data_IF_952366197164
#
_entry.id   IF_952366197164
#
_cell.length_a   1.000
_cell.length_b   1.000
_cell.length_c   1.000
_cell.angle_alpha   90.00
_cell.angle_beta   90.00
_cell.angle_gamma   90.00
#
_symmetry.space_group_name_H-M   'P 1'
#
loop_
_entity.id
_entity.type
_entity.pdbx_description
1 polymer ?
#
# COMPACT_ATOMS: atom_id res chain seq x y z
N UNK A 1 16.31 11.87 -23.85
CA UNK A 1 16.36 10.73 -23.33
C UNK A 1 16.66 10.46 -21.94
N UNK A 2 17.84 11.41 -21.52
CA UNK A 2 18.54 12.09 -19.92
C UNK A 2 17.06 12.26 -18.99
N UNK A 3 15.62 12.62 -19.64
CA UNK A 3 14.92 13.50 -18.66
C UNK A 3 13.89 12.37 -18.08
N UNK A 4 13.66 11.11 -19.04
CA UNK A 4 12.83 10.24 -18.51
C UNK A 4 13.45 9.57 -17.81
N UNK A 5 15.16 8.94 -17.82
CA UNK A 5 15.42 8.05 -16.54
C UNK A 5 15.70 8.70 -15.57
N UNK A 6 15.83 10.05 -15.37
CA UNK A 6 15.54 10.96 -14.25
C UNK A 6 14.20 11.16 -13.59
N UNK A 7 12.99 10.47 -14.15
CA UNK A 7 12.06 10.46 -14.21
C UNK A 7 11.65 8.72 -12.98
N UNK A 8 12.06 7.53 -13.63
CA UNK A 8 12.55 6.65 -12.97
C UNK A 8 13.55 6.72 -11.86
N UNK A 9 14.32 7.74 -11.33
CA UNK A 9 15.03 7.50 -10.32
C UNK A 9 14.87 8.85 -9.33
N UNK A 10 13.72 9.48 -9.50
CA UNK A 10 13.07 10.45 -8.67
C UNK A 10 11.70 9.71 -7.89
N UNK A 11 11.63 9.86 -6.61
CA UNK A 11 10.61 8.78 -5.76
C UNK A 11 10.08 9.69 -5.18
N UNK A 12 8.62 10.06 -6.46
CA UNK A 12 7.35 10.88 -5.99
C UNK A 12 6.77 9.67 -5.06
N UNK A 13 6.35 10.76 -4.01
CA UNK A 13 5.64 10.24 -2.90
C UNK A 13 4.20 10.18 -3.27
N UNK A 14 3.48 9.08 -2.75
CA UNK A 14 1.89 9.01 -3.26
C UNK A 14 1.35 9.95 -2.07
N UNK A 15 0.29 10.12 -2.68
CA UNK A 15 -1.10 11.34 -1.97
C UNK A 15 -1.69 10.42 -0.97
N UNK A 16 -1.68 9.27 -0.99
CA UNK A 16 -2.96 8.25 -0.60
C UNK A 16 -3.06 8.85 1.36
N UNK A 17 -3.64 8.74 1.71
CA UNK A 17 -3.61 9.12 3.36
C UNK A 17 -3.04 7.44 4.07
N UNK A 18 -2.80 8.05 5.60
CA UNK A 18 -2.42 6.54 5.76
C UNK A 18 -3.59 6.36 6.79
N UNK A 19 -4.77 6.08 6.54
CA UNK A 19 -5.87 5.02 6.70
C UNK A 19 -6.95 5.51 5.52
N UNK A 20 -7.77 4.38 5.21
CA UNK A 20 -8.99 4.75 4.66
C UNK A 20 -9.87 3.89 5.16
N UNK A 21 -11.32 4.75 5.24
CA UNK A 21 -12.38 4.15 5.93
C UNK A 21 -13.54 3.69 4.66
N UNK A 22 -13.96 2.37 4.47
CA UNK A 22 -15.02 2.14 3.64
C UNK A 22 -16.15 1.65 3.85
N UNK A 23 -17.63 2.53 3.59
CA UNK A 23 -18.47 1.85 4.87
C UNK A 23 -19.85 2.26 3.74
N UNK A 24 -20.08 0.69 3.16
CA UNK A 24 -21.84 0.80 2.24
C UNK A 24 -22.70 -0.67 3.56
N UNK A 25 -23.79 -0.18 3.26
CA UNK A 25 -24.51 -0.68 4.27
C UNK A 25 -24.65 -1.25 5.22
N UNK A 26 -23.96 0.05 6.38
CA UNK A 26 -24.15 -0.14 7.45
C UNK A 26 -22.95 -0.88 8.31
N UNK A 27 -21.99 -1.77 6.63
CA UNK A 27 -20.89 -2.15 7.31
C UNK A 27 -19.12 -1.56 7.00
N UNK A 28 -18.71 -0.94 8.08
CA UNK A 28 -17.97 -0.16 7.77
C UNK A 28 -16.43 -1.12 8.29
N UNK A 29 -15.17 -0.82 7.33
CA UNK A 29 -13.85 -1.37 7.32
C UNK A 29 -12.86 -0.50 7.06
N UNK A 30 -11.75 -0.38 7.87
CA UNK A 30 -10.91 0.48 8.17
C UNK A 30 -9.61 -0.19 7.31
N UNK A 31 -8.92 0.39 6.84
CA UNK A 31 -7.42 0.02 5.93
C UNK A 31 -6.28 0.55 6.85
N UNK A 32 -5.51 0.25 6.58
CA UNK A 32 -3.90 0.71 6.52
C UNK A 32 -3.04 1.06 5.32
N UNK A 33 -2.66 2.14 5.15
CA UNK A 33 -1.70 2.16 4.25
C UNK A 33 -0.52 1.51 4.38
N UNK A 34 0.04 0.03 3.51
CA UNK A 34 1.39 -0.66 3.95
C UNK A 34 2.13 0.27 3.69
N UNK A 35 3.92 0.21 3.86
CA UNK A 35 4.94 0.83 3.86
C UNK A 35 6.12 -0.58 4.35
N UNK A 36 7.05 -0.38 4.17
CA UNK A 36 8.22 -1.32 4.15
C UNK A 36 9.62 -0.24 4.54
N UNK A 37 10.54 -0.64 5.40
CA UNK A 37 11.48 -0.15 5.99
C UNK A 37 12.33 -0.91 4.77
N UNK A 38 12.85 -0.13 3.85
CA UNK A 38 14.03 -0.92 2.47
C UNK A 38 15.00 -0.47 2.87
N UNK A 39 16.36 -0.97 2.58
CA UNK A 39 17.64 -0.26 3.13
C UNK A 39 18.04 -0.07 1.85
N UNK A 40 18.22 1.40 1.77
CA UNK A 40 19.04 2.57 0.46
C UNK A 40 20.28 1.78 -0.10
N UNK A 41 20.49 1.12 -1.17
CA UNK A 41 21.78 0.61 -1.47
C UNK A 41 22.97 1.80 -1.29
N UNK A 42 22.55 2.78 -1.49
CA UNK A 42 23.93 4.12 -1.74
C UNK A 42 24.32 4.80 -0.45
N UNK A 43 23.18 4.36 0.13
CA UNK A 43 23.55 5.48 1.34
C UNK A 43 23.41 4.44 2.65
N UNK A 44 23.13 3.22 2.93
CA UNK A 44 22.76 2.30 3.91
C UNK A 44 21.45 2.43 4.79
N UNK A 45 20.61 3.41 4.67
CA UNK A 45 19.68 4.07 5.98
C UNK A 45 18.76 3.28 5.16
N UNK A 46 17.96 3.09 6.56
CA UNK A 46 16.50 2.71 6.01
C UNK A 46 15.55 4.13 6.07
N UNK A 47 15.24 3.43 4.25
CA UNK A 47 14.03 4.21 3.61
C UNK A 47 12.54 4.15 3.85
N UNK A 48 11.38 4.31 4.26
CA UNK A 48 10.33 4.12 4.56
C UNK A 48 9.53 4.11 3.07
N UNK A 49 8.94 3.11 2.41
CA UNK A 49 8.94 2.84 0.84
C UNK A 49 7.29 1.96 0.48
N UNK A 50 6.55 2.74 0.10
CA UNK A 50 4.96 1.83 0.12
C UNK A 50 5.39 1.07 -1.82
N UNK A 51 3.91 0.64 -1.87
CA UNK A 51 3.76 -0.06 -3.27
C UNK A 51 3.67 0.92 -4.15
N UNK A 52 4.38 0.22 -5.42
CA UNK A 52 4.71 1.28 -6.63
C UNK A 52 3.75 0.94 -7.83
N UNK A 53 2.96 1.65 -8.80
CA UNK A 53 2.57 0.71 -10.09
C UNK A 53 3.75 0.79 -11.12
N UNK A 54 4.06 -1.03 -11.43
CA UNK A 54 4.75 -0.83 -12.88
C UNK A 54 5.95 -0.06 -12.76
N UNK A 55 5.87 0.06 -14.10
CA UNK A 55 7.02 1.13 -14.63
C UNK A 55 6.76 2.63 -15.02
N UNK A 56 5.41 2.96 -14.34
CA UNK A 56 5.00 4.50 -14.54
C UNK A 56 5.10 5.57 -13.85
N UNK A 57 6.28 6.23 -13.31
CA UNK A 57 6.72 6.85 -12.48
C UNK A 57 5.61 8.14 -11.84
N UNK A 58 4.81 8.38 -12.95
CA UNK A 58 3.48 9.62 -12.95
C UNK A 58 2.43 9.01 -11.96
N UNK A 59 2.70 7.41 -12.37
CA UNK A 59 0.91 6.76 -11.69
C UNK A 59 1.27 6.48 -10.25
N UNK A 60 0.65 7.27 -9.08
CA UNK A 60 0.57 6.80 -7.73
C UNK A 60 0.13 5.40 -7.47
N UNK A 61 0.58 4.95 -6.58
CA UNK A 61 -0.12 3.57 -6.25
C UNK A 61 -0.22 3.74 -4.84
N UNK A 62 -0.70 2.92 -3.92
CA UNK A 62 -0.69 2.51 -2.77
C UNK A 62 -1.36 0.96 -2.45
N UNK A 63 -0.84 0.46 -1.51
CA UNK A 63 -1.53 -0.73 -0.66
C UNK A 63 -1.85 -0.75 0.69
N UNK A 64 -3.49 -1.36 0.50
CA UNK A 64 -4.08 -0.65 1.67
C UNK A 64 -4.33 -2.64 2.44
N UNK A 65 -3.95 -2.60 3.86
CA UNK A 65 -4.33 -3.68 4.49
C UNK A 65 -5.49 -3.50 5.29
N UNK A 66 -6.37 -4.58 5.27
CA UNK A 66 -7.65 -4.38 6.40
C UNK A 66 -7.17 -4.50 7.75
N UNK A 67 -7.25 -3.85 8.57
CA UNK A 67 -6.57 -3.74 9.84
C UNK A 67 -8.13 -3.82 10.98
N UNK A 68 -9.46 -3.41 10.35
CA UNK A 68 -10.32 -3.49 10.92
C UNK A 68 -12.12 -3.99 10.62
N UNK A 69 -12.98 -4.74 10.79
CA UNK A 69 -14.31 -4.63 10.04
C UNK A 69 -14.09 -5.96 9.23
N UNK A 70 -15.41 -6.29 8.26
CA UNK A 70 -15.11 -7.61 7.89
C UNK A 70 -16.31 -7.36 6.53
N UNK A 71 -16.23 -7.63 5.12
CA UNK A 71 -17.49 -7.42 4.02
C UNK A 71 -18.32 -8.74 4.27
N UNK A 72 -19.59 -8.44 4.45
CA UNK A 72 -20.46 -9.50 4.55
C UNK A 72 -21.04 -9.55 3.17
N UNK A 73 -20.76 -10.87 2.42
CA UNK A 73 -22.20 -10.55 1.22
C UNK A 73 -23.25 -12.02 0.63
N UNK A 74 -24.59 -12.07 1.32
CA UNK A 74 -25.08 -13.29 1.01
C UNK A 74 -25.11 -13.93 2.21
N UNK A 75 -24.26 -13.86 3.40
CA UNK A 75 -24.09 -14.37 4.05
C UNK A 75 -22.75 -15.03 4.44
N UNK A 76 -21.93 -14.80 3.31
CA UNK A 76 -20.38 -14.95 2.99
C UNK A 76 -19.39 -14.11 3.63
N UNK A 77 -18.44 -14.22 4.49
CA UNK A 77 -17.56 -13.40 5.13
C UNK A 77 -16.38 -13.10 4.30
N UNK A 78 -16.20 -12.31 3.66
CA UNK A 78 -14.74 -12.00 3.62
C UNK A 78 -13.58 -11.92 4.45
N UNK A 79 -12.13 -12.16 3.74
CA UNK A 79 -10.98 -12.12 4.34
C UNK A 79 -11.12 -11.34 5.89
N UNK A 80 -10.84 -12.14 7.29
CA UNK A 80 -10.73 -11.20 8.31
C UNK A 80 -9.64 -10.47 8.33
N UNK A 81 -9.26 -9.22 9.41
CA UNK A 81 -8.12 -8.55 9.60
C UNK A 81 -7.29 -9.80 10.04
N UNK A 82 -5.68 -9.56 9.56
CA UNK A 82 -5.13 -10.09 9.86
C UNK A 82 -4.06 -11.12 9.19
N UNK A 83 -5.44 -11.81 8.67
CA UNK A 83 -5.26 -12.80 6.69
C UNK A 83 -4.63 -11.46 5.98
N UNK A 84 -3.69 -11.01 5.57
CA UNK A 84 -3.29 -9.88 4.80
C UNK A 84 -2.94 -10.29 3.54
N UNK A 85 -3.20 -11.42 3.04
CA UNK A 85 -2.69 -11.53 1.98
C UNK A 85 -1.22 -11.24 1.21
N UNK A 86 -1.21 -10.29 0.79
CA UNK A 86 -0.33 -9.58 0.01
C UNK A 86 -0.03 -8.32 0.88
N UNK A 87 -0.64 -8.29 1.64
CA UNK A 87 -0.39 -6.81 2.58
C UNK A 87 0.45 -7.43 3.97
N UNK A 88 0.37 -8.57 3.57
CA UNK A 88 1.24 -9.26 4.88
C UNK A 88 2.28 -9.60 5.00
N UNK A 89 2.90 -9.31 3.45
CA UNK A 89 4.45 -9.19 3.03
C UNK A 89 5.37 -8.54 4.24
N UNK A 90 6.39 -9.36 4.89
CA UNK A 90 7.53 -8.54 5.05
C UNK A 90 8.86 -8.41 4.68
N UNK A 91 9.71 -7.85 4.98
CA UNK A 91 11.19 -7.52 4.65
C UNK A 91 12.01 -8.87 4.38
N UNK A 92 11.36 -9.68 5.30
CA UNK A 92 12.70 -11.13 5.75
C UNK A 92 12.40 -12.44 4.49
#
# INVERSE_FOLDING_TARGET
>A
MSELKKMYRTIVEDPFPQEMTIEFGGQKRIYRKRTWKIKDPATGDLIERGLRYGENPDQPAALYELVSGNLVLGGCEFIDPRNGLVSSITED
#
